data_IF_033088448867
#
_entry.id   IF_033088448867
#
_cell.length_a   1.000
_cell.length_b   1.000
_cell.length_c   1.000
_cell.angle_alpha   90.00
_cell.angle_beta   90.00
_cell.angle_gamma   90.00
#
_symmetry.space_group_name_H-M   'P 1'
#
loop_
_entity.id
_entity.type
_entity.pdbx_description
1 polymer ?
#
# COMPACT_ATOMS: atom_id res chain seq x y z
N UNK A 1 1.69 36.97 -0.85
CA UNK A 1 2.76 35.47 -0.56
C UNK A 1 2.09 34.67 -0.76
N UNK A 2 2.64 34.23 -2.38
CA UNK A 2 2.36 32.40 -2.58
C UNK A 2 3.37 31.62 -2.39
N UNK A 3 3.09 31.01 -0.84
CA UNK A 3 3.56 29.96 -0.78
C UNK A 3 4.28 29.13 -2.29
N UNK A 4 5.95 28.73 -2.29
CA UNK A 4 6.13 28.12 -3.13
C UNK A 4 5.64 26.27 -3.26
N UNK A 5 5.05 25.75 -4.11
CA UNK A 5 4.26 24.51 -4.85
C UNK A 5 5.80 23.85 -3.99
N UNK A 6 5.83 22.82 -3.27
CA UNK A 6 6.84 22.14 -3.34
C UNK A 6 6.92 20.93 -4.24
N UNK A 7 7.99 20.84 -4.56
CA UNK A 7 8.28 19.83 -6.46
C UNK A 7 8.26 19.17 -5.79
N UNK A 8 7.07 18.04 -5.74
CA UNK A 8 6.41 16.64 -5.55
C UNK A 8 7.03 15.74 -6.43
N UNK A 9 8.27 15.59 -6.21
CA UNK A 9 8.78 14.48 -6.91
C UNK A 9 7.87 13.46 -7.12
N UNK A 10 7.42 13.24 -8.20
CA UNK A 10 6.70 11.56 -8.63
C UNK A 10 7.11 10.75 -7.80
N UNK A 11 6.46 9.76 -7.11
CA UNK A 11 7.19 8.81 -6.48
C UNK A 11 6.74 7.41 -7.08
N UNK A 12 7.35 6.36 -7.19
CA UNK A 12 6.87 5.24 -7.95
C UNK A 12 6.40 4.29 -7.34
N UNK A 13 5.12 3.66 -7.35
CA UNK A 13 4.45 3.00 -7.07
C UNK A 13 4.55 1.85 -7.97
N UNK A 14 5.70 0.93 -7.37
CA UNK A 14 4.82 -0.71 -7.98
C UNK A 14 4.88 -1.63 -7.06
N UNK A 15 3.56 -2.55 -7.92
CA UNK A 15 2.74 -3.75 -6.93
C UNK A 15 4.44 -4.64 -7.31
N UNK A 16 4.59 -5.42 -6.44
CA UNK A 16 5.44 -6.70 -6.49
C UNK A 16 4.95 -8.22 -6.62
N UNK A 17 5.55 -8.83 -7.61
CA UNK A 17 4.68 -10.33 -7.68
C UNK A 17 4.17 -11.02 -6.25
N UNK A 18 3.32 -11.41 -6.39
CA UNK A 18 2.06 -12.21 -5.44
C UNK A 18 3.48 -13.49 -4.99
N UNK A 19 3.52 -13.97 -3.61
CA UNK A 19 4.11 -14.92 -3.29
C UNK A 19 3.17 -15.84 -3.38
N UNK A 20 1.99 -16.08 -3.08
CA UNK A 20 0.55 -17.28 -3.42
C UNK A 20 -0.60 -16.82 -3.93
N UNK A 21 -1.17 -17.53 -4.73
CA UNK A 21 -2.60 -17.20 -5.21
C UNK A 21 -3.65 -16.65 -3.93
N UNK A 22 -4.44 -16.18 -4.36
CA UNK A 22 -5.65 -15.80 -3.02
C UNK A 22 -6.91 -15.52 -3.27
N UNK A 23 -7.79 -14.90 -2.48
CA UNK A 23 -8.91 -14.59 -2.55
C UNK A 23 -9.45 -13.30 -1.85
N UNK A 24 -8.43 -12.78 -1.09
CA UNK A 24 -8.24 -11.41 -0.43
C UNK A 24 -8.64 -10.28 -1.37
N UNK A 25 -9.87 -9.66 -0.91
CA UNK A 25 -10.34 -8.47 -1.60
C UNK A 25 -10.02 -7.71 -1.28
N UNK A 26 -9.32 -6.88 -0.31
CA UNK A 26 -8.67 -6.15 0.71
C UNK A 26 -10.13 -4.64 1.08
N UNK A 27 -11.01 -5.73 0.81
CA UNK A 27 -11.95 -4.35 1.08
C UNK A 27 -12.55 -4.33 2.69
N UNK A 28 -12.00 -4.54 3.88
CA UNK A 28 -12.37 -4.27 4.89
C UNK A 28 -11.93 -2.60 5.07
N UNK A 29 -11.47 -2.92 6.29
CA UNK A 29 -11.30 -1.15 7.16
C UNK A 29 -9.71 -1.22 7.24
N UNK A 30 -9.70 -0.28 6.20
CA UNK A 30 -8.01 0.15 6.23
C UNK A 30 -7.40 1.11 6.75
N UNK A 31 -6.34 0.58 7.79
CA UNK A 31 -5.40 1.28 8.83
C UNK A 31 -4.25 1.47 8.13
N UNK A 32 -3.37 1.98 8.88
CA UNK A 32 -1.41 2.05 8.46
C UNK A 32 -1.20 2.28 9.98
N UNK A 33 0.58 1.40 9.81
CA UNK A 33 0.98 1.75 11.25
C UNK A 33 1.42 3.52 10.90
N UNK A 34 1.71 4.38 12.37
CA UNK A 34 2.55 5.50 12.35
C UNK A 34 3.50 5.29 11.48
N UNK A 35 4.86 4.52 11.35
CA UNK A 35 6.01 4.33 11.06
C UNK A 35 5.69 4.01 9.68
N UNK A 36 5.00 3.24 8.83
CA UNK A 36 4.74 3.75 7.29
C UNK A 36 3.87 4.49 6.96
N UNK A 37 3.23 5.92 7.74
CA UNK A 37 2.76 6.80 7.33
C UNK A 37 4.16 8.12 7.96
N UNK A 38 5.18 7.90 8.61
CA UNK A 38 6.00 8.90 8.71
C UNK A 38 7.24 8.26 7.87
N UNK A 39 7.33 7.29 7.44
CA UNK A 39 7.88 6.88 5.87
C UNK A 39 7.20 7.78 4.65
N UNK A 40 6.56 7.47 4.33
CA UNK A 40 5.98 7.74 3.04
C UNK A 40 4.77 8.66 2.90
N UNK A 41 3.80 8.87 4.08
CA UNK A 41 3.47 10.31 4.01
C UNK A 41 2.25 9.35 3.25
N UNK A 42 0.71 10.09 4.07
CA UNK A 42 -0.80 9.66 4.03
C UNK A 42 -0.97 9.33 2.80
N UNK A 43 -0.82 10.42 1.77
CA UNK A 43 -1.55 10.59 0.49
C UNK A 43 -0.35 9.37 -0.49
N UNK A 44 0.66 9.30 -0.19
CA UNK A 44 1.50 8.07 -0.91
C UNK A 44 0.94 6.63 -0.50
N UNK A 45 0.48 6.33 0.83
CA UNK A 45 -0.07 5.02 1.47
C UNK A 45 -1.42 5.03 0.77
N UNK A 46 -2.35 6.04 0.68
CA UNK A 46 -3.62 6.20 -0.23
C UNK A 46 -3.31 5.46 -1.63
N UNK A 47 -2.78 6.51 -2.21
CA UNK A 47 -2.16 6.01 -3.13
C UNK A 47 -2.01 4.52 -4.08
N UNK A 48 -0.79 4.00 -2.84
CA UNK A 48 -0.49 2.68 -2.87
C UNK A 48 -1.99 1.86 -2.75
N UNK A 49 -2.77 1.58 -1.75
CA UNK A 49 -3.86 1.18 -1.55
C UNK A 49 -4.63 1.01 -2.87
N UNK A 50 -5.10 2.57 -3.29
CA UNK A 50 -5.79 2.01 -4.96
C UNK A 50 -5.02 1.81 -5.94
N UNK A 51 -4.00 1.14 -5.84
CA UNK A 51 -3.10 0.67 -7.13
C UNK A 51 -3.16 -1.04 -6.72
N UNK A 52 -3.22 -1.31 -5.04
CA UNK A 52 -3.58 -2.30 -4.89
C UNK A 52 -5.10 -3.02 -4.89
N UNK A 53 -5.83 -1.94 -4.90
CA UNK A 53 -7.47 -2.51 -4.96
C UNK A 53 -7.71 -2.29 -6.44
N UNK A 54 -7.09 -1.69 -7.62
CA UNK A 54 -7.25 -1.97 -8.93
C UNK A 54 -6.56 -3.40 -9.11
N UNK A 55 -5.40 -4.03 -8.99
CA UNK A 55 -5.01 -5.72 -8.96
C UNK A 55 -5.83 -5.93 -7.91
N UNK A 56 -6.34 -6.26 -7.05
CA UNK A 56 -7.42 -7.21 -6.69
C UNK A 56 -8.38 -7.60 -7.90
N UNK A 57 -9.23 -5.95 -8.09
CA UNK A 57 -10.52 -6.14 -9.40
C UNK A 57 -10.02 -6.56 -10.55
N UNK A 58 -9.07 -6.60 -11.42
CA UNK A 58 -7.94 -7.34 -12.21
C UNK A 58 -8.45 -8.65 -12.15
N UNK A 59 -7.95 -9.46 -10.86
CA UNK A 59 -7.28 -10.95 -10.74
C UNK A 59 -8.30 -11.46 -9.59
N UNK A 60 -9.18 -10.69 -9.71
CA UNK A 60 -10.66 -11.51 -8.82
C UNK A 60 -10.46 -11.96 -7.32
N UNK A 61 -9.43 -11.21 -6.87
CA UNK A 61 -8.36 -11.54 -5.45
C UNK A 61 -7.09 -11.81 -5.67
N UNK A 62 -6.35 -11.37 -4.35
CA UNK A 62 -5.18 -11.28 -4.21
C UNK A 62 -4.65 -12.30 -2.82
N UNK A 63 -3.37 -12.72 -2.96
CA UNK A 63 -3.32 -13.31 -1.55
C UNK A 63 -3.39 -12.15 -0.56
N UNK A 64 -3.30 -12.78 0.37
CA UNK A 64 -3.89 -12.24 1.94
C UNK A 64 -2.12 -11.18 2.32
N UNK A 65 -1.44 -11.79 2.19
CA UNK A 65 -0.29 -10.23 2.21
C UNK A 65 0.34 -10.08 0.95
N UNK A 66 0.16 -8.42 0.51
CA UNK A 66 0.93 -7.76 -0.99
C UNK A 66 2.08 -6.95 -0.43
N UNK A 67 2.90 -6.99 -1.29
CA UNK A 67 3.97 -6.21 -1.46
C UNK A 67 4.33 -4.97 -2.27
N UNK A 68 4.07 -3.99 -2.10
CA UNK A 68 4.42 -2.82 -2.70
C UNK A 68 5.82 -1.84 -2.58
N UNK A 69 6.22 -1.62 -3.82
CA UNK A 69 7.99 -0.99 -3.88
C UNK A 69 7.37 0.21 -3.89
N UNK A 70 7.99 1.65 -3.43
CA UNK A 70 7.83 2.74 -3.10
C UNK A 70 8.81 3.63 -3.21
N UNK A 71 9.70 3.70 -4.53
CA UNK A 71 10.99 4.34 -4.51
C UNK A 71 12.15 3.62 -3.73
N UNK A 72 11.97 2.20 -3.94
CA UNK A 72 13.24 1.05 -3.61
C UNK A 72 13.00 0.79 -2.61
N UNK A 73 11.59 1.29 -1.80
CA UNK A 73 11.90 0.50 -0.33
C UNK A 73 10.06 -0.27 -0.07
N UNK A 74 10.18 -1.24 0.74
CA UNK A 74 8.57 -2.29 0.61
C UNK A 74 7.64 -1.52 1.32
N UNK A 75 6.83 -1.59 0.95
CA UNK A 75 5.19 -1.17 2.05
C UNK A 75 4.79 -2.59 1.79
N UNK A 76 4.14 -3.00 2.78
CA UNK A 76 3.36 -4.51 3.29
C UNK A 76 1.87 -3.66 3.19
N UNK A 77 0.98 -4.51 2.25
CA UNK A 77 -0.39 -4.47 2.93
C UNK A 77 -1.21 -6.28 3.19
N UNK A 78 -1.75 -6.21 4.51
CA UNK A 78 -2.09 -7.50 5.04
C UNK A 78 -3.41 -7.35 5.32
N UNK A 79 -4.59 -8.26 4.75
CA UNK A 79 -5.84 -8.20 4.91
C UNK A 79 -5.73 -9.37 6.12
N UNK A 80 -6.57 -9.46 6.92
CA UNK A 80 -6.51 -10.09 8.07
C UNK A 80 -8.15 -10.81 8.45
N UNK A 81 -8.87 -10.17 7.14
CA UNK A 81 -10.47 -10.15 7.41
C UNK A 81 -10.87 -9.10 8.27
N UNK A 82 -10.69 -8.99 9.03
CA UNK A 82 -11.47 -7.56 9.42
C UNK A 82 -10.80 -6.44 9.07
N UNK A 83 -9.57 -6.30 8.89
CA UNK A 83 -8.60 -4.98 8.94
C UNK A 83 -7.91 -5.15 7.48
N UNK A 84 -7.63 -4.01 6.64
CA UNK A 84 -6.68 -4.54 5.79
C UNK A 84 -5.58 -3.28 6.33
N UNK A 85 -4.37 -3.59 6.71
CA UNK A 85 -3.08 -2.83 7.60
C UNK A 85 -1.92 -2.64 6.41
N UNK A 86 -1.50 -1.53 6.72
CA UNK A 86 -0.05 -1.02 5.55
C UNK A 86 0.67 -0.58 6.29
N UNK A 87 1.63 -1.63 6.33
CA UNK A 87 3.31 -1.33 7.42
C UNK A 87 3.94 -1.81 7.07
N UNK A 88 5.26 -1.38 7.49
CA UNK A 88 6.65 -1.92 7.25
C UNK A 88 6.88 -3.00 7.06
N UNK A 89 8.04 -3.56 6.72
CA UNK A 89 8.31 -5.20 7.08
C UNK A 89 8.85 -5.56 8.44
N UNK A 90 9.51 -4.13 8.73
CA UNK A 90 9.56 -4.19 10.01
C UNK A 90 9.00 -3.68 11.64
N UNK A 91 7.71 -3.31 11.30
CA UNK A 91 6.71 -3.58 11.84
C UNK A 91 6.39 -4.74 12.39
N UNK A 92 6.58 -5.58 11.86
CA UNK A 92 6.07 -7.04 11.57
C UNK A 92 6.74 -8.21 12.45
#
# INVERSE_FOLDING_TARGET
MVAPIGNSSKKVIKLLPQEQEGKYMFSSQFVSTRHAIDKFGEAVIIAAHIILLKAVKEKGGLDYLQVLEIDGQKLWFIDDVDHVTALLPEDY
#
